data_IF_082276790499
#
_entry.id   IF_082276790499
#
_cell.length_a   1.000
_cell.length_b   1.000
_cell.length_c   1.000
_cell.angle_alpha   90.00
_cell.angle_beta   90.00
_cell.angle_gamma   90.00
#
_symmetry.space_group_name_H-M   'P 1'
#
loop_
_entity.id
_entity.type
_entity.pdbx_description
1 polymer ?
#
# COMPACT_ATOMS: atom_id res chain seq x y z
N UNK A 1 57.88 -38.43 40.36
CA UNK A 1 58.52 -38.64 38.84
C UNK A 1 58.42 -37.56 38.44
N UNK A 2 59.55 -36.74 37.35
CA UNK A 2 59.40 -36.10 36.88
C UNK A 2 58.72 -36.75 35.00
N UNK A 3 57.29 -35.69 34.50
CA UNK A 3 56.70 -36.19 33.71
C UNK A 3 57.65 -35.34 32.32
N UNK A 4 58.13 -35.59 31.22
CA UNK A 4 58.44 -35.25 30.10
C UNK A 4 57.65 -35.01 29.50
N UNK A 5 56.70 -34.31 28.79
CA UNK A 5 55.54 -34.20 27.70
C UNK A 5 56.48 -33.28 26.27
N UNK A 6 56.24 -34.45 25.24
CA UNK A 6 56.51 -33.40 24.13
C UNK A 6 55.16 -32.87 23.45
N UNK A 7 55.39 -31.41 22.99
CA UNK A 7 53.95 -31.00 22.42
C UNK A 7 54.59 -30.52 21.57
N UNK A 8 54.07 -30.55 20.28
CA UNK A 8 53.74 -29.73 19.02
C UNK A 8 53.33 -28.63 18.33
N UNK A 9 53.28 -27.67 18.37
CA UNK A 9 52.47 -26.60 17.67
C UNK A 9 52.34 -26.31 15.93
N UNK A 10 51.77 -26.52 15.39
CA UNK A 10 51.73 -26.57 13.94
C UNK A 10 52.06 -25.12 13.24
N UNK A 11 52.63 -24.33 12.20
CA UNK A 11 52.81 -22.89 11.93
C UNK A 11 51.75 -21.82 11.69
N UNK A 12 50.37 -22.71 11.67
CA UNK A 12 49.20 -22.35 11.44
C UNK A 12 48.10 -21.91 12.59
N UNK A 13 49.09 -22.84 14.23
CA UNK A 13 48.61 -22.57 15.20
C UNK A 13 49.21 -22.18 16.27
N UNK A 14 48.55 -21.69 17.35
CA UNK A 14 49.11 -21.58 18.67
C UNK A 14 48.61 -22.16 19.89
N UNK A 15 49.57 -22.54 20.44
CA UNK A 15 49.10 -23.36 21.94
C UNK A 15 49.06 -22.42 23.67
N UNK A 16 48.05 -22.57 24.20
CA UNK A 16 47.75 -22.43 25.23
C UNK A 16 48.63 -23.21 26.33
N UNK A 17 49.62 -22.69 27.44
CA UNK A 17 50.24 -23.72 28.44
C UNK A 17 49.38 -23.18 29.35
N UNK A 18 49.10 -23.88 30.18
CA UNK A 18 47.68 -23.94 31.44
C UNK A 18 48.68 -24.95 32.68
N UNK A 19 48.96 -24.55 33.39
CA UNK A 19 49.87 -24.95 34.57
C UNK A 19 48.37 -25.28 36.06
N UNK A 20 48.12 -26.01 36.32
CA UNK A 20 47.17 -26.33 37.50
C UNK A 20 46.00 -25.23 36.91
N UNK A 21 45.51 -25.28 35.68
CA UNK A 21 44.34 -24.77 35.24
C UNK A 21 44.83 -22.89 35.31
N UNK A 22 45.97 -22.77 35.49
CA UNK A 22 46.56 -21.17 35.55
C UNK A 22 47.19 -20.79 34.07
N UNK A 23 46.62 -19.67 33.80
CA UNK A 23 47.54 -19.27 32.07
C UNK A 23 49.10 -19.25 32.86
N UNK A 24 49.90 -19.99 31.89
CA UNK A 24 51.47 -20.05 32.60
C UNK A 24 51.63 -18.94 30.86
N UNK A 25 51.76 -19.70 29.67
CA UNK A 25 52.67 -18.33 28.68
C UNK A 25 51.77 -19.52 27.32
N UNK A 26 52.13 -18.39 26.00
CA UNK A 26 51.10 -18.87 24.65
C UNK A 26 52.65 -19.47 23.96
N UNK A 27 52.41 -20.93 23.79
CA UNK A 27 53.13 -21.65 23.17
C UNK A 27 53.22 -21.31 21.32
N UNK A 28 54.17 -20.77 20.69
CA UNK A 28 54.89 -20.23 19.19
C UNK A 28 55.04 -21.96 18.44
N UNK A 29 54.79 -21.81 17.56
CA UNK A 29 54.93 -22.59 16.21
C UNK A 29 56.58 -23.45 16.82
N UNK A 30 56.79 -24.96 16.83
CA UNK A 30 57.80 -25.71 17.20
C UNK A 30 57.07 -27.24 18.08
N UNK A 31 58.54 -26.93 18.56
CA UNK A 31 58.26 -28.45 19.67
C UNK A 31 58.77 -28.25 20.89
N UNK A 32 58.07 -28.09 21.66
CA UNK A 32 57.96 -27.68 23.13
C UNK A 32 58.50 -28.93 23.82
N UNK A 33 59.41 -29.11 24.68
CA UNK A 33 59.59 -29.84 25.86
C UNK A 33 58.62 -29.59 27.19
N UNK A 34 57.80 -29.84 27.77
CA UNK A 34 57.08 -29.27 29.09
C UNK A 34 57.91 -30.18 30.07
N UNK A 35 57.83 -29.89 31.22
CA UNK A 35 58.69 -30.62 32.21
C UNK A 35 57.75 -30.73 33.84
N UNK A 36 56.58 -31.51 34.25
CA UNK A 36 55.66 -31.68 35.46
C UNK A 36 56.56 -32.24 36.20
N UNK A 37 56.89 -31.71 37.49
CA UNK A 37 57.28 -32.88 38.82
C UNK A 37 55.46 -33.27 39.69
N UNK A 38 54.92 -32.15 39.86
CA UNK A 38 54.17 -32.60 40.56
C UNK A 38 52.79 -31.75 39.94
N UNK A 39 52.76 -31.21 38.83
CA UNK A 39 51.87 -29.78 38.48
C UNK A 39 50.78 -30.70 37.37
N UNK A 40 50.08 -29.91 36.70
CA UNK A 40 48.96 -30.81 36.00
C UNK A 40 49.19 -29.64 34.72
N UNK A 41 49.86 -30.24 33.92
CA UNK A 41 49.88 -29.56 32.26
C UNK A 41 49.14 -29.96 31.49
N UNK A 42 48.20 -28.68 31.25
CA UNK A 42 47.69 -29.04 30.07
C UNK A 42 47.60 -28.30 28.46
N UNK A 43 47.61 -28.21 27.94
CA UNK A 43 47.79 -27.32 26.69
C UNK A 43 46.80 -27.22 25.68
N UNK A 44 45.73 -26.08 25.31
CA UNK A 44 44.87 -26.01 24.66
C UNK A 44 45.19 -25.73 22.90
N UNK A 45 45.54 -26.34 22.13
CA UNK A 45 46.08 -25.82 20.76
C UNK A 45 44.88 -24.80 20.21
N UNK A 46 44.58 -23.81 19.33
CA UNK A 46 43.93 -22.66 18.37
C UNK A 46 44.47 -23.09 17.14
N UNK A 47 43.76 -22.73 15.92
CA UNK A 47 44.17 -23.06 14.49
C UNK A 47 43.85 -21.14 14.18
N UNK A 48 44.63 -20.84 13.74
CA UNK A 48 44.68 -19.22 13.17
C UNK A 48 43.68 -18.77 12.27
N UNK A 49 43.45 -20.00 11.46
CA UNK A 49 42.10 -19.74 10.57
C UNK A 49 40.80 -19.22 11.22
N UNK A 50 40.98 -19.61 12.35
CA UNK A 50 39.61 -19.10 13.33
C UNK A 50 40.40 -18.00 13.99
N UNK A 51 40.44 -16.65 14.18
CA UNK A 51 41.20 -15.62 14.70
C UNK A 51 40.37 -15.59 16.36
N UNK A 52 39.05 -15.55 16.49
CA UNK A 52 38.48 -15.52 17.47
C UNK A 52 38.76 -16.29 18.34
N UNK A 53 39.26 -15.28 19.33
CA UNK A 53 39.93 -16.22 20.74
C UNK A 53 38.40 -16.43 21.90
N UNK A 54 37.58 -17.17 22.10
CA UNK A 54 36.65 -17.35 22.49
C UNK A 54 36.77 -18.39 23.93
N UNK A 55 37.80 -18.03 24.89
CA UNK A 55 38.31 -18.71 25.69
C UNK A 55 38.02 -18.16 27.01
N UNK A 56 37.75 -18.73 28.52
CA UNK A 56 37.05 -18.46 29.74
C UNK A 56 38.47 -17.75 29.99
N UNK A 57 39.46 -17.74 29.82
CA UNK A 57 40.36 -16.64 30.26
C UNK A 57 40.82 -15.15 29.38
N UNK A 58 39.68 -15.08 28.60
CA UNK A 58 39.72 -13.96 27.75
C UNK A 58 40.11 -12.71 28.62
N UNK A 59 39.04 -12.51 29.81
CA UNK A 59 38.64 -11.22 30.81
C UNK A 59 40.06 -11.30 31.68
N UNK A 60 40.94 -12.25 31.93
CA UNK A 60 42.13 -12.89 32.45
C UNK A 60 43.05 -11.98 31.73
N UNK A 61 43.19 -12.33 30.43
CA UNK A 61 44.42 -12.00 29.50
C UNK A 61 44.56 -10.77 29.44
N UNK A 62 43.11 -9.99 29.09
CA UNK A 62 43.42 -8.79 29.04
C UNK A 62 43.17 -7.71 30.19
N UNK A 63 43.12 -8.07 30.91
CA UNK A 63 43.32 -7.51 33.04
C UNK A 63 44.52 -7.76 33.43
N UNK A 64 45.14 -8.93 32.91
CA UNK A 64 46.34 -9.25 33.74
C UNK A 64 47.73 -9.24 32.96
N UNK A 65 47.78 -9.71 32.04
CA UNK A 65 48.43 -10.08 30.55
C UNK A 65 48.52 -8.88 29.56
N UNK A 66 49.02 -7.84 29.90
CA UNK A 66 48.73 -6.93 28.52
C UNK A 66 50.15 -7.23 27.96
N UNK A 67 51.21 -7.27 28.48
CA UNK A 67 52.29 -7.77 27.05
C UNK A 67 51.88 -8.93 26.22
N UNK A 68 51.44 -10.64 26.52
CA UNK A 68 50.82 -10.93 26.04
C UNK A 68 49.48 -10.47 24.97
N UNK A 69 48.42 -10.04 25.39
CA UNK A 69 48.24 -9.53 24.43
C UNK A 69 48.50 -8.64 23.24
N UNK A 70 49.32 -8.25 23.73
CA UNK A 70 49.68 -7.26 22.92
C UNK A 70 50.68 -7.42 21.50
N UNK A 71 51.21 -8.72 22.52
CA UNK A 71 52.56 -9.05 21.18
C UNK A 71 51.29 -10.67 20.44
N UNK A 72 50.84 -11.35 20.71
CA UNK A 72 49.75 -12.39 20.03
C UNK A 72 48.75 -11.99 19.78
N UNK A 73 47.49 -10.72 20.13
CA UNK A 73 45.78 -10.78 19.83
C UNK A 73 46.18 -8.78 19.33
N UNK A 74 45.24 -9.12 18.60
CA UNK A 74 44.22 -7.94 18.41
C UNK A 74 43.42 -7.93 19.72
N UNK A 75 43.40 -6.56 20.08
CA UNK A 75 42.72 -6.27 21.18
C UNK A 75 41.28 -5.68 20.44
N UNK A 76 40.18 -5.81 21.08
CA UNK A 76 39.29 -5.37 20.63
C UNK A 76 38.49 -4.76 22.24
N UNK A 77 37.90 -3.33 22.44
CA UNK A 77 37.05 -2.51 23.70
C UNK A 77 36.53 -2.35 23.22
N UNK A 78 35.29 -1.99 22.89
CA UNK A 78 34.27 -0.79 22.56
C UNK A 78 33.35 -0.53 24.12
N UNK A 79 33.44 0.64 23.59
CA UNK A 79 32.46 1.64 24.95
C UNK A 79 30.83 0.96 24.42
N UNK A 80 29.63 2.14 25.29
CA UNK A 80 28.87 1.45 25.15
C UNK A 80 28.43 2.15 24.06
N UNK A 81 28.87 3.41 23.26
CA UNK A 81 28.64 4.31 22.22
C UNK A 81 29.27 3.93 21.00
N UNK A 82 29.97 2.61 21.36
CA UNK A 82 31.05 2.28 19.89
C UNK A 82 30.71 1.30 19.68
N UNK A 83 30.57 1.09 18.12
CA UNK A 83 30.57 -0.04 17.35
C UNK A 83 31.81 -0.45 16.61
N UNK A 84 32.32 -1.59 16.45
CA UNK A 84 33.36 -1.99 15.92
C UNK A 84 32.55 -3.05 14.52
N UNK A 85 33.98 -2.47 13.03
CA UNK A 85 33.36 -3.28 12.15
C UNK A 85 34.82 -4.28 11.33
N UNK A 86 34.76 -5.48 11.96
CA UNK A 86 35.63 -6.34 12.13
C UNK A 86 35.89 -6.80 10.43
N UNK A 87 37.10 -6.54 10.13
CA UNK A 87 37.37 -7.27 8.88
C UNK A 87 38.50 -8.51 8.66
N UNK A 88 38.38 -9.53 7.80
CA UNK A 88 39.89 -10.27 7.80
C UNK A 88 40.55 -10.28 6.79
N UNK A 89 41.78 -9.84 6.28
CA UNK A 89 41.91 -9.58 4.91
C UNK A 89 41.22 -8.93 4.39
N UNK A 90 40.76 -8.12 4.49
CA UNK A 90 40.13 -6.60 3.87
C UNK A 90 38.77 -6.79 3.66
N UNK A 91 38.38 -8.40 4.60
CA UNK A 91 36.79 -8.28 3.89
C UNK A 91 35.69 -8.25 5.67
N UNK A 92 34.70 -7.44 5.28
CA UNK A 92 33.40 -7.27 6.57
C UNK A 92 33.24 -8.51 6.96
N UNK A 93 33.19 -9.05 7.87
CA UNK A 93 32.88 -10.35 8.29
C UNK A 93 31.70 -10.43 9.31
N UNK A 94 32.14 -8.95 10.36
CA UNK A 94 31.36 -8.92 11.60
C UNK A 94 31.27 -7.21 12.10
N UNK A 95 29.87 -7.10 12.39
CA UNK A 95 29.91 -5.98 13.40
C UNK A 95 29.76 -6.26 14.53
N UNK A 96 30.09 -5.52 15.12
CA UNK A 96 30.49 -5.67 17.07
C UNK A 96 29.61 -4.44 17.93
N UNK A 97 28.90 -5.51 18.45
CA UNK A 97 28.23 -4.18 19.69
C UNK A 97 28.75 -3.47 20.08
N UNK A 98 27.89 -2.15 20.89
CA UNK A 98 28.84 -1.77 21.98
C UNK A 98 28.73 -2.64 22.94
N UNK A 99 29.98 -2.00 24.18
CA UNK A 99 30.28 -2.74 25.22
C UNK A 99 30.68 -4.43 24.83
N UNK A 100 31.44 -4.37 23.55
CA UNK A 100 32.04 -5.55 23.52
C UNK A 100 33.47 -5.85 23.68
N UNK A 101 33.79 -6.72 24.26
CA UNK A 101 35.64 -6.66 25.00
C UNK A 101 35.59 -8.48 23.64
N UNK A 102 36.54 -8.21 23.03
CA UNK A 102 36.60 -9.37 22.42
C UNK A 102 38.67 -10.02 21.81
N UNK A 103 39.29 -10.39 21.92
CA UNK A 103 40.98 -10.70 21.49
C UNK A 103 40.82 -11.96 20.15
N UNK A 104 41.38 -11.69 19.13
CA UNK A 104 41.86 -12.14 18.06
C UNK A 104 43.29 -12.69 17.76
N UNK A 105 43.57 -13.76 17.89
CA UNK A 105 44.65 -13.88 17.41
C UNK A 105 45.11 -13.46 16.02
N UNK A 106 46.51 -12.96 16.44
CA UNK A 106 47.29 -12.17 15.45
C UNK A 106 48.11 -13.27 14.43
N UNK A 107 48.15 -13.16 13.35
CA UNK A 107 49.08 -14.40 12.54
C UNK A 107 49.10 -14.57 11.31
N UNK A 108 47.92 -15.42 10.86
CA UNK A 108 47.94 -16.02 9.31
C UNK A 108 46.55 -15.30 8.72
N UNK A 109 45.09 -14.69 9.69
CA UNK A 109 44.58 -13.88 9.11
C UNK A 109 44.54 -12.56 9.86
N UNK A 110 44.62 -11.45 9.03
CA UNK A 110 44.34 -10.02 9.17
C UNK A 110 43.69 -9.38 9.64
N UNK A 111 43.39 -9.45 10.67
CA UNK A 111 42.43 -9.11 11.48
C UNK A 111 42.39 -7.14 11.78
N UNK A 112 40.98 -6.50 11.61
CA UNK A 112 41.34 -5.08 11.00
C UNK A 112 39.66 -4.68 12.15
N UNK A 113 39.90 -3.87 13.18
CA UNK A 113 38.49 -3.41 13.12
C UNK A 113 38.49 -1.53 13.35
N UNK A 114 37.47 -1.33 12.25
CA UNK A 114 37.49 -0.09 12.59
C UNK A 114 36.39 0.77 13.71
N UNK A 115 36.63 1.25 14.43
CA UNK A 115 35.81 1.75 15.32
C UNK A 115 34.88 3.36 15.24
N UNK A 116 33.80 2.89 15.58
CA UNK A 116 32.71 3.94 15.08
C UNK A 116 31.74 4.45 16.41
N UNK A 117 31.73 5.83 16.29
CA UNK A 117 31.02 6.74 18.22
C UNK A 117 29.86 6.55 17.25
N UNK A 118 28.74 6.15 18.03
CA UNK A 118 27.01 6.02 17.59
C UNK A 118 26.18 7.01 18.40
N UNK A 119 27.07 7.29 19.62
CA UNK A 119 26.57 8.40 20.79
C UNK A 119 25.57 9.49 19.94
N UNK A 120 26.29 9.96 19.14
CA UNK A 120 25.36 11.30 18.61
C UNK A 120 24.67 11.18 17.42
N UNK A 121 24.69 9.93 16.89
CA UNK A 121 23.66 9.79 15.46
C UNK A 121 23.49 8.57 15.70
N UNK A 122 22.18 8.21 14.83
CA UNK A 122 21.88 7.13 14.55
C UNK A 122 21.88 6.82 12.79
N UNK A 123 22.59 7.87 11.83
CA UNK A 123 23.04 7.57 10.67
C UNK A 123 24.61 6.48 10.64
N UNK A 124 24.14 5.96 9.45
CA UNK A 124 25.34 5.36 9.05
C UNK A 124 26.20 5.85 7.68
N UNK A 125 27.45 5.89 8.43
CA UNK A 125 28.15 7.12 6.98
C UNK A 125 28.16 6.12 5.77
N UNK A 126 27.63 7.25 5.23
CA UNK A 126 27.78 6.39 3.49
C UNK A 126 29.23 5.45 2.63
N UNK A 127 30.02 5.48 3.31
CA UNK A 127 31.05 4.79 2.95
C UNK A 127 30.86 3.19 3.63
N UNK A 128 30.76 3.14 4.99
CA UNK A 128 30.21 1.95 5.19
C UNK A 128 28.67 1.47 4.86
N UNK A 129 28.16 2.13 4.20
CA UNK A 129 26.31 1.77 4.09
C UNK A 129 26.69 0.77 2.82
N UNK A 130 27.57 1.60 1.97
CA UNK A 130 27.93 1.17 0.66
C UNK A 130 28.36 -0.46 0.74
N UNK A 131 29.63 -0.59 1.48
CA UNK A 131 30.01 -1.65 2.05
C UNK A 131 29.15 -2.90 2.55
N UNK A 132 28.11 -2.32 3.30
CA UNK A 132 27.26 -3.17 3.92
C UNK A 132 26.27 -3.69 2.53
N UNK A 133 25.81 -3.08 2.25
CA UNK A 133 24.54 -3.24 0.80
C UNK A 133 25.54 -4.38 -0.28
N UNK A 134 26.74 -3.90 -0.39
CA UNK A 134 27.62 -4.79 -1.09
C UNK A 134 27.40 -5.88 -1.05
N UNK A 135 27.56 -6.40 0.44
CA UNK A 135 28.11 -7.06 1.19
C UNK A 135 26.81 -8.50 0.88
N UNK A 136 25.56 -7.61 1.27
CA UNK A 136 24.32 -8.46 1.49
C UNK A 136 23.92 -8.89 -0.44
N UNK A 137 24.36 -7.91 -1.25
CA UNK A 137 24.27 -8.53 -2.96
C UNK A 137 25.10 -9.27 -2.81
N UNK A 138 26.12 -9.76 -2.35
CA UNK A 138 27.70 -10.92 -2.02
C UNK A 138 26.89 -12.13 -1.63
N UNK A 139 25.43 -12.02 -1.43
CA UNK A 139 25.13 -13.20 -0.12
C UNK A 139 26.26 -13.64 0.72
N UNK A 140 27.18 -12.66 1.23
CA UNK A 140 27.91 -12.92 2.49
C UNK A 140 27.28 -13.27 3.93
N UNK A 141 27.12 -13.96 4.18
CA UNK A 141 27.17 -13.69 5.72
C UNK A 141 27.53 -12.61 6.70
N UNK A 142 27.30 -11.61 7.02
CA UNK A 142 27.54 -10.66 7.94
C UNK A 142 27.06 -10.82 9.53
N UNK A 143 27.93 -11.05 10.65
CA UNK A 143 27.49 -11.45 11.68
C UNK A 143 27.53 -9.89 12.16
N UNK A 144 25.88 -9.82 13.30
CA UNK A 144 25.60 -8.88 14.06
C UNK A 144 25.14 -7.20 13.07
N UNK A 145 24.88 -7.70 11.41
CA UNK A 145 23.45 -7.21 10.82
C UNK A 145 22.24 -6.80 11.74
N UNK A 146 22.09 -7.20 12.90
CA UNK A 146 20.67 -6.99 13.45
C UNK A 146 20.87 -5.80 13.83
N UNK A 147 21.73 -5.16 14.15
CA UNK A 147 22.10 -4.05 15.11
C UNK A 147 21.94 -2.59 13.63
N UNK A 148 22.02 -3.26 12.72
CA UNK A 148 21.44 -2.34 11.30
C UNK A 148 20.15 -2.43 10.54
N UNK A 149 19.43 -1.04 10.46
CA UNK A 149 18.19 -1.11 9.74
C UNK A 149 18.83 -0.41 8.35
N UNK A 150 18.50 -1.26 7.31
CA UNK A 150 18.55 -0.61 6.15
C UNK A 150 17.33 -0.29 5.54
N UNK A 151 16.57 0.81 4.68
CA UNK A 151 15.71 0.73 4.14
C UNK A 151 15.75 1.08 2.73
N UNK A 152 15.35 0.94 2.00
CA UNK A 152 14.80 1.13 0.89
C UNK A 152 13.91 2.00 0.87
N UNK A 153 13.83 3.21 -0.07
CA UNK A 153 12.30 4.52 0.10
C UNK A 153 12.12 4.36 -1.53
N UNK A 154 10.82 3.72 -1.79
CA UNK A 154 10.82 4.13 -3.28
C UNK A 154 10.17 5.35 -3.43
N UNK A 155 10.34 5.70 -4.58
CA UNK A 155 9.94 6.28 -5.71
C UNK A 155 8.96 6.98 -5.81
N UNK A 156 8.40 7.94 -5.67
CA UNK A 156 7.12 8.39 -5.23
C UNK A 156 6.28 8.35 -3.88
N UNK A 157 7.31 7.63 -3.08
CA UNK A 157 7.20 7.71 -1.62
C UNK A 157 7.84 8.41 -0.52
N UNK A 158 7.81 8.51 0.52
CA UNK A 158 9.00 9.54 1.46
C UNK A 158 8.85 8.36 2.74
N UNK A 159 9.74 8.19 3.47
CA UNK A 159 10.28 7.42 4.76
C UNK A 159 10.13 8.21 5.67
N UNK A 160 9.29 7.66 6.52
CA UNK A 160 9.25 8.88 8.16
C UNK A 160 9.93 7.92 9.16
N UNK A 161 10.62 8.68 9.58
CA UNK A 161 12.33 8.25 10.18
C UNK A 161 11.26 8.64 11.79
N UNK A 162 11.08 7.54 12.46
CA UNK A 162 11.15 7.22 13.75
C UNK A 162 12.34 7.19 14.97
N UNK A 163 12.70 7.63 15.62
CA UNK A 163 14.04 7.77 16.68
C UNK A 163 12.78 7.67 18.26
N UNK A 164 13.58 6.43 18.91
CA UNK A 164 13.08 6.37 20.21
C UNK A 164 11.73 7.10 20.68
N UNK A 165 10.44 6.67 19.27
CA UNK A 165 8.86 6.74 19.72
C UNK A 165 8.73 8.20 18.77
N UNK A 166 9.66 9.01 18.71
CA UNK A 166 9.61 10.35 18.03
C UNK A 166 9.89 10.27 16.42
N UNK A 167 9.27 11.22 16.09
CA UNK A 167 9.37 11.54 14.35
C UNK A 167 10.56 12.59 14.21
N UNK A 168 11.58 11.89 14.02
CA UNK A 168 12.48 12.59 13.57
C UNK A 168 12.58 13.79 12.44
N UNK A 169 12.72 12.53 10.90
CA UNK A 169 12.71 13.32 9.89
C UNK A 169 12.28 12.54 8.60
N UNK A 170 11.58 13.03 7.94
CA UNK A 170 10.98 12.56 6.35
C UNK A 170 12.34 12.57 5.53
N UNK A 171 12.19 10.77 4.66
CA UNK A 171 13.47 10.77 3.94
C UNK A 171 12.90 10.60 2.78
N UNK A 172 14.02 11.34 1.65
CA UNK A 172 13.57 11.22 0.37
C UNK A 172 13.74 9.91 -0.74
N UNK A 173 13.37 9.51 -1.51
CA UNK A 173 13.43 8.67 -2.28
C UNK A 173 14.88 8.09 -2.21
N UNK A 174 15.13 6.78 -2.27
CA UNK A 174 16.66 5.94 -2.24
C UNK A 174 17.18 5.05 -0.55
N UNK A 175 18.17 4.67 -0.83
CA UNK A 175 18.06 3.49 0.68
C UNK A 175 19.25 4.62 1.87
N UNK A 176 18.77 4.00 2.48
CA UNK A 176 18.92 4.67 4.02
C UNK A 176 19.48 3.64 4.98
N UNK A 177 20.48 4.03 5.82
CA UNK A 177 21.16 2.46 6.72
C UNK A 177 21.00 3.59 7.98
N UNK A 178 20.19 2.73 9.01
CA UNK A 178 20.86 3.63 10.65
C UNK A 178 21.03 2.67 11.42
N UNK A 179 21.96 2.57 12.76
CA UNK A 179 22.31 2.07 14.02
C UNK A 179 21.25 1.42 14.61
N UNK A 180 20.95 0.47 14.99
CA UNK A 180 19.88 -0.04 15.67
C UNK A 180 20.41 -0.71 17.44
N UNK A 181 21.36 -0.36 17.41
CA UNK A 181 22.18 -0.75 18.44
C UNK A 181 21.78 -0.11 20.10
N UNK A 182 22.11 1.48 19.97
CA UNK A 182 21.06 1.87 21.51
C UNK A 182 20.03 2.66 21.02
N UNK A 183 19.07 2.58 19.93
CA UNK A 183 18.35 3.53 20.08
C UNK A 183 17.04 2.39 18.77
N UNK A 184 15.82 2.65 19.31
CA UNK A 184 14.51 2.35 18.71
C UNK A 184 14.81 3.18 17.51
N UNK A 185 14.97 2.56 16.30
CA UNK A 185 14.89 2.66 14.86
C UNK A 185 13.83 2.41 14.30
N UNK A 186 12.90 2.77 13.44
CA UNK A 186 11.81 2.30 12.58
C UNK A 186 11.49 3.76 11.47
N UNK A 187 11.07 2.93 10.28
CA UNK A 187 10.97 3.64 9.19
C UNK A 187 9.58 3.05 8.80
N UNK A 188 8.58 3.97 8.50
CA UNK A 188 7.04 4.11 7.77
C UNK A 188 7.15 4.49 6.55
N UNK A 189 7.04 3.80 5.06
CA UNK A 189 7.12 4.17 4.02
C UNK A 189 5.25 4.73 3.58
N UNK A 190 5.40 6.03 3.03
CA UNK A 190 4.11 6.54 3.25
C UNK A 190 3.98 7.07 1.18
N UNK A 191 2.80 6.65 0.78
CA UNK A 191 3.12 6.49 -0.65
C UNK A 191 2.76 7.80 -0.87
N UNK A 192 2.98 8.67 -1.87
CA UNK A 192 2.68 10.31 -2.48
C UNK A 192 1.83 10.12 -3.12
N UNK A 193 1.90 9.37 -4.26
CA UNK A 193 0.64 9.54 -5.46
C UNK A 193 -0.68 8.96 -4.90
N UNK A 194 -1.49 9.27 -5.44
CA UNK A 194 -3.25 9.12 -5.71
C UNK A 194 -3.65 8.03 -5.02
N UNK A 195 -4.00 7.88 -4.29
CA UNK A 195 -5.07 6.75 -3.55
C UNK A 195 -6.28 6.95 -2.97
N UNK A 196 -6.57 5.64 -3.23
CA UNK A 196 -8.35 5.56 -3.29
C UNK A 196 -8.83 5.18 -1.31
N UNK A 197 -10.01 5.42 -1.33
CA UNK A 197 -10.72 4.76 -0.24
C UNK A 197 -11.48 4.58 -0.65
N UNK A 198 -13.01 3.42 -0.02
CA UNK A 198 -14.21 3.28 -0.36
C UNK A 198 -14.51 3.03 0.81
N UNK A 199 -15.48 3.79 1.01
CA UNK A 199 -16.46 4.12 2.19
C UNK A 199 -17.80 3.18 1.56
N UNK A 200 -17.91 2.13 2.06
CA UNK A 200 -19.28 0.96 1.75
C UNK A 200 -19.85 0.82 2.93
N UNK A 201 -21.30 0.57 2.59
CA UNK A 201 -22.38 -0.22 3.29
C UNK A 201 -23.44 0.79 3.94
N UNK A 202 -22.92 2.28 4.16
CA UNK A 202 -22.62 3.20 5.25
C UNK A 202 -24.87 3.40 4.77
N UNK A 203 -25.65 2.60 5.67
CA UNK A 203 -27.10 2.96 6.31
C UNK A 203 -27.26 3.91 6.53
N UNK A 204 -28.04 5.31 5.55
CA UNK A 204 -28.34 6.23 6.28
C UNK A 204 -29.73 6.81 5.52
N UNK A 205 -31.03 7.16 7.05
CA UNK A 205 -32.05 7.84 6.79
C UNK A 205 -31.90 8.98 6.05
N UNK A 206 -32.83 9.26 4.66
CA UNK A 206 -33.33 10.61 4.17
C UNK A 206 -34.06 11.81 5.05
N UNK A 207 -34.20 12.60 5.01
CA UNK A 207 -34.93 13.55 5.44
C UNK A 207 -36.19 12.93 5.53
N UNK A 208 -36.86 12.34 4.57
CA UNK A 208 -38.51 11.55 4.47
C UNK A 208 -37.66 10.24 4.78
N UNK A 209 -37.13 10.03 6.04
CA UNK A 209 -36.95 8.93 6.95
C UNK A 209 -36.79 7.54 5.64
N UNK A 210 -36.27 7.29 4.64
CA UNK A 210 -35.97 6.12 3.67
C UNK A 210 -34.88 5.75 3.98
N UNK A 211 -34.79 4.73 4.40
CA UNK A 211 -33.33 3.72 4.53
C UNK A 211 -32.79 3.74 3.44
N UNK A 212 -31.57 4.12 3.14
CA UNK A 212 -30.44 4.27 1.99
C UNK A 212 -29.06 3.39 1.98
N UNK A 213 -29.00 3.02 1.70
CA UNK A 213 -27.59 2.25 1.40
C UNK A 213 -26.40 2.37 0.35
N UNK A 214 -25.68 3.33 0.98
CA UNK A 214 -24.78 4.34 -0.17
C UNK A 214 -23.23 3.69 0.34
N UNK A 215 -22.52 3.50 -1.12
CA UNK A 215 -20.89 3.21 -1.26
C UNK A 215 -20.85 4.88 -1.78
N UNK A 216 -19.25 5.26 -1.50
CA UNK A 216 -18.53 6.26 -1.99
C UNK A 216 -17.15 5.89 -2.18
N UNK A 217 -16.91 6.32 -3.08
CA UNK A 217 -15.63 6.15 -3.62
C UNK A 217 -14.46 7.77 -3.37
N UNK A 218 -13.46 8.04 -3.00
CA UNK A 218 -13.11 9.06 -2.71
C UNK A 218 -11.39 8.78 -3.25
N UNK A 219 -10.65 9.74 -3.63
CA UNK A 219 -8.86 10.03 -4.04
C UNK A 219 -8.83 10.93 -3.39
N UNK A 220 -7.22 10.53 -2.79
CA UNK A 220 -6.47 11.75 -2.32
C UNK A 220 -5.07 11.65 -2.32
N UNK A 221 -4.27 12.08 -1.73
CA UNK A 221 -2.56 12.20 -1.93
C UNK A 221 -2.37 13.26 -0.12
N UNK A 222 -0.99 12.97 0.10
CA UNK A 222 -0.05 13.31 1.21
C UNK A 222 0.33 14.50 0.18
N UNK A 223 0.06 15.68 0.97
CA UNK A 223 0.85 16.82 -0.08
C UNK A 223 1.91 17.24 1.50
N UNK A 224 1.52 17.50 2.90
CA UNK A 224 2.41 17.20 3.89
C UNK A 224 2.91 16.01 4.62
N UNK A 225 3.31 14.86 4.92
CA UNK A 225 3.40 13.72 5.48
C UNK A 225 3.76 14.18 6.77
N UNK A 226 4.22 15.07 6.94
CA UNK A 226 5.41 15.03 8.43
C UNK A 226 3.74 15.93 9.24
N UNK A 227 3.44 16.60 8.62
CA UNK A 227 1.97 17.34 9.86
C UNK A 227 1.22 16.44 9.72
N UNK A 228 0.61 15.69 9.14
CA UNK A 228 -0.53 14.63 8.53
C UNK A 228 -0.10 13.60 10.27
N UNK A 229 1.06 13.17 9.55
CA UNK A 229 1.57 11.78 10.88
C UNK A 229 1.95 13.05 12.42
N UNK A 230 2.26 13.85 12.60
CA UNK A 230 2.43 14.86 13.88
C UNK A 230 0.99 15.00 14.29
N UNK A 231 -0.20 14.94 13.73
CA UNK A 231 -1.40 15.67 14.22
C UNK A 231 -2.26 14.31 14.21
N UNK A 232 -2.03 13.48 13.63
CA UNK A 232 -3.15 12.45 12.57
C UNK A 232 -2.46 11.09 13.67
N UNK A 233 -2.65 9.67 14.03
CA UNK A 233 -1.90 8.56 14.70
C UNK A 233 -2.52 8.03 13.65
N UNK A 234 -3.56 8.02 12.40
CA UNK A 234 -4.14 7.28 11.03
C UNK A 234 -4.73 8.07 10.39
N UNK A 235 -3.26 9.17 9.66
CA UNK A 235 -4.63 9.81 8.44
C UNK A 235 -5.48 9.04 7.27
N UNK A 236 -5.51 8.03 7.19
CA UNK A 236 -6.52 7.05 6.30
C UNK A 236 -7.42 6.89 6.99
N UNK A 237 -7.99 6.88 8.01
CA UNK A 237 -8.94 6.19 9.06
C UNK A 237 -9.90 7.73 9.69
N UNK A 238 -9.19 8.98 9.25
CA UNK A 238 -9.43 9.86 9.52
C UNK A 238 -9.66 10.12 8.63
N UNK A 239 -9.47 10.44 7.46
CA UNK A 239 -10.12 10.83 6.21
C UNK A 239 -11.10 9.59 5.98
N UNK A 240 -11.27 8.55 6.27
CA UNK A 240 -12.82 7.49 6.22
C UNK A 240 -13.86 7.91 6.61
N UNK A 241 -13.34 8.48 8.55
CA UNK A 241 -14.29 8.62 9.26
C UNK A 241 -14.70 10.01 8.54
N UNK A 242 -14.15 11.06 8.16
CA UNK A 242 -14.79 12.65 7.69
C UNK A 242 -15.38 12.43 6.42
N UNK A 243 -15.33 11.26 5.78
CA UNK A 243 -15.76 10.91 4.69
C UNK A 243 -17.10 10.46 5.02
N UNK A 244 -17.30 9.32 6.11
CA UNK A 244 -18.65 8.93 6.27
C UNK A 244 -19.72 10.33 7.19
N UNK A 245 -19.10 11.12 7.98
CA UNK A 245 -19.65 12.15 8.12
C UNK A 245 -20.20 13.31 7.28
N UNK A 246 -19.56 13.63 6.28
CA UNK A 246 -19.74 14.27 4.75
C UNK A 246 -20.87 13.68 4.16
N UNK A 247 -20.90 12.34 4.03
CA UNK A 247 -22.11 12.08 3.35
C UNK A 247 -23.60 11.51 4.30
N UNK A 248 -23.23 11.40 5.53
CA UNK A 248 -24.20 11.26 6.54
C UNK A 248 -25.00 12.83 6.57
N UNK A 249 -24.85 13.57 6.60
CA UNK A 249 -24.89 15.37 6.23
C UNK A 249 -25.48 15.27 5.18
N UNK A 250 -24.99 15.23 4.27
CA UNK A 250 -25.18 15.04 2.58
C UNK A 250 -26.57 14.40 2.28
N UNK A 251 -26.86 13.59 3.00
CA UNK A 251 -27.98 12.29 2.45
C UNK A 251 -28.88 13.15 3.76
N UNK A 252 -28.92 13.15 4.64
CA UNK A 252 -29.74 13.37 6.20
C UNK A 252 -30.42 14.49 5.86
N UNK A 253 -30.08 15.65 5.03
CA UNK A 253 -30.59 16.51 4.97
C UNK A 253 -31.46 17.06 3.74
N UNK A 254 -31.32 16.20 2.92
CA UNK A 254 -32.23 15.76 1.53
C UNK A 254 -33.39 14.80 1.41
N UNK A 255 -34.28 14.95 0.70
CA UNK A 255 -35.39 13.70 0.13
C UNK A 255 -34.94 12.30 -0.53
N UNK A 256 -35.69 11.51 -0.51
CA UNK A 256 -35.12 10.55 -1.77
C UNK A 256 -35.31 11.31 -3.18
N UNK A 257 -35.79 11.79 -3.62
CA UNK A 257 -36.37 12.38 -4.46
C UNK A 257 -35.03 13.29 -5.18
N UNK A 258 -34.84 14.46 -4.42
CA UNK A 258 -33.52 15.20 -4.55
C UNK A 258 -32.46 14.62 -4.87
N UNK A 259 -32.43 13.75 -4.16
CA UNK A 259 -30.84 12.87 -4.30
C UNK A 259 -31.07 12.01 -5.51
N UNK A 260 -31.78 11.36 -5.66
CA UNK A 260 -31.97 10.74 -7.55
C UNK A 260 -32.05 11.61 -8.53
N UNK A 261 -32.73 12.82 -8.21
CA UNK A 261 -32.57 13.71 -9.15
C UNK A 261 -31.15 14.35 -10.05
N UNK A 262 -30.39 14.60 -8.47
CA UNK A 262 -28.77 15.41 -8.80
C UNK A 262 -28.19 14.83 -8.06
N UNK A 263 -27.63 13.63 -8.24
CA UNK A 263 -26.59 12.89 -7.90
C UNK A 263 -25.01 13.69 -7.54
N UNK A 264 -24.98 14.52 -8.25
CA UNK A 264 -23.70 15.06 -8.02
C UNK A 264 -23.58 16.48 -6.90
N UNK A 265 -24.73 16.66 -6.34
CA UNK A 265 -24.51 17.55 -4.78
C UNK A 265 -24.67 16.62 -3.93
N UNK A 266 -24.57 15.10 -3.45
CA UNK A 266 -23.58 14.67 -2.61
C UNK A 266 -22.19 14.58 -2.77
N UNK A 267 -21.73 14.68 -3.84
CA UNK A 267 -20.37 14.74 -4.58
C UNK A 267 -19.48 16.31 -3.98
N UNK A 268 -20.10 16.58 -4.21
CA UNK A 268 -19.99 18.64 -3.95
C UNK A 268 -20.00 18.50 -2.21
N UNK A 269 -21.18 18.39 -1.49
CA UNK A 269 -20.99 18.61 -0.56
C UNK A 269 -19.98 17.47 1.07
N UNK A 270 -20.07 16.62 0.00
CA UNK A 270 -18.88 15.56 0.55
C UNK A 270 -17.42 15.97 0.36
N UNK A 271 -17.42 16.72 -0.65
CA UNK A 271 -16.21 17.32 -1.28
C UNK A 271 -15.03 18.41 -0.45
N UNK A 272 -16.72 19.53 -0.07
CA UNK A 272 -16.85 20.73 0.69
C UNK A 272 -16.45 20.71 2.18
N UNK A 273 -17.07 20.00 2.61
CA UNK A 273 -16.94 19.23 4.17
C UNK A 273 -15.59 18.75 4.70
N UNK A 274 -15.00 17.45 3.90
CA UNK A 274 -13.74 17.12 4.28
C UNK A 274 -12.68 18.10 3.40
N UNK A 275 -12.50 18.57 2.53
CA UNK A 275 -11.26 19.29 1.69
C UNK A 275 -11.27 20.13 2.95
N UNK A 276 -12.00 20.84 3.42
CA UNK A 276 -12.15 21.81 4.65
C UNK A 276 -11.51 21.60 5.73
N UNK A 277 -11.73 20.21 5.98
CA UNK A 277 -11.09 19.61 7.32
C UNK A 277 -9.77 19.28 6.98
N UNK A 278 -9.55 18.12 6.04
CA UNK A 278 -8.22 17.48 5.67
C UNK A 278 -6.52 18.45 5.20
N UNK A 279 -7.24 19.59 4.70
CA UNK A 279 -6.02 20.75 4.61
C UNK A 279 -5.10 21.27 5.44
N UNK A 280 -5.77 21.39 6.97
CA UNK A 280 -4.98 21.75 7.65
C UNK A 280 -3.97 20.80 8.38
N UNK A 281 -3.65 19.43 8.00
CA UNK A 281 -3.15 18.34 8.13
C UNK A 281 -2.27 17.75 6.76
N UNK A 282 -2.37 18.48 5.77
CA UNK A 282 -1.77 17.88 4.56
C UNK A 282 -1.76 16.78 4.06
N UNK A 283 -3.25 16.16 4.11
CA UNK A 283 -4.26 15.55 3.27
C UNK A 283 -4.58 16.60 2.35
N UNK A 284 -4.80 16.03 1.10
CA UNK A 284 -5.21 16.92 0.13
C UNK A 284 -6.69 16.09 -1.03
N UNK A 285 -7.81 15.95 -0.50
CA UNK A 285 -8.80 15.30 -1.47
C UNK A 285 -8.89 16.18 -2.94
N UNK A 286 -8.55 15.21 -3.82
CA UNK A 286 -8.60 15.22 -4.97
C UNK A 286 -10.07 15.10 -5.45
N UNK A 287 -10.97 14.22 -5.54
CA UNK A 287 -12.32 14.09 -5.83
C UNK A 287 -12.65 12.99 -4.37
N UNK A 288 -14.03 12.91 -4.48
CA UNK A 288 -15.34 12.14 -3.74
C UNK A 288 -16.57 12.18 -4.49
N UNK A 289 -16.86 11.19 -4.53
CA UNK A 289 -17.73 10.57 -5.77
C UNK A 289 -18.91 9.60 -5.25
N UNK A 290 -19.99 9.35 -5.02
CA UNK A 290 -21.24 8.64 -4.53
C UNK A 290 -20.70 7.15 -6.15
N UNK A 291 -20.38 6.03 -5.87
CA UNK A 291 -20.57 5.03 -6.97
C UNK A 291 -22.30 4.01 -6.93
N UNK A 292 -22.59 4.17 -5.69
CA UNK A 292 -23.96 3.22 -5.46
C UNK A 292 -24.99 3.79 -4.59
N UNK A 293 -26.20 3.95 -4.93
CA UNK A 293 -27.46 3.94 -4.22
C UNK A 293 -28.29 2.89 -3.98
N UNK A 294 -28.11 2.38 -2.77
CA UNK A 294 -29.03 0.37 -3.02
C UNK A 294 -30.01 1.11 -2.37
N UNK A 295 -31.04 1.08 -2.46
CA UNK A 295 -32.61 1.19 -2.22
C UNK A 295 -33.05 -0.05 -1.39
N UNK A 296 -33.81 -0.14 -0.45
CA UNK A 296 -35.00 -0.94 0.44
C UNK A 296 -35.42 -1.55 -1.01
N UNK A 297 -35.85 -3.30 -0.76
CA UNK A 297 -36.79 -3.86 -1.88
C UNK A 297 -37.82 -3.26 -1.93
N UNK A 298 -38.79 -3.35 -1.19
CA UNK A 298 -40.05 -2.45 -0.91
C UNK A 298 -40.14 -1.16 -1.83
N UNK A 299 -38.96 -0.60 -1.33
CA UNK A 299 -38.76 0.90 -2.15
C UNK A 299 -38.86 1.04 -3.56
N UNK A 300 -38.09 -0.04 -4.12
CA UNK A 300 -37.57 -0.04 -5.41
C UNK A 300 -38.82 -0.46 -6.17
N UNK A 301 -39.84 -1.69 -5.46
CA UNK A 301 -41.15 -1.58 -6.02
C UNK A 301 -41.83 -0.65 -6.03
N UNK A 302 -41.94 0.21 -5.62
CA UNK A 302 -42.99 1.65 -5.23
C UNK A 302 -42.58 2.43 -5.94
N UNK A 303 -40.86 2.75 -6.27
CA UNK A 303 -40.66 3.63 -6.95
C UNK A 303 -40.94 2.93 -8.76
N UNK A 304 -40.67 1.76 -8.59
CA UNK A 304 -41.33 1.59 -10.24
C UNK A 304 -42.68 1.29 -10.98
N UNK A 305 -43.29 0.93 -9.73
CA UNK A 305 -44.84 1.38 -10.33
C UNK A 305 -45.19 3.02 -10.24
N UNK A 306 -44.38 4.02 -9.91
CA UNK A 306 -44.63 5.41 -10.01
C UNK A 306 -44.37 5.86 -11.17
N UNK A 307 -43.14 5.17 -11.77
CA UNK A 307 -42.42 5.65 -12.88
C UNK A 307 -43.31 4.65 -14.32
N UNK A 308 -43.72 3.55 -13.69
CA UNK A 308 -44.65 3.06 -14.70
C UNK A 308 -45.90 3.75 -14.69
N UNK A 309 -46.79 4.55 -13.69
CA UNK A 309 -47.43 5.05 -13.71
C UNK A 309 -47.26 6.43 -14.49
N UNK A 310 -46.31 7.02 -14.70
CA UNK A 310 -45.84 8.25 -15.10
C UNK A 310 -45.51 8.15 -16.66
N UNK A 311 -44.92 7.26 -16.87
CA UNK A 311 -44.74 7.01 -18.06
C UNK A 311 -46.30 6.39 -18.89
N UNK A 312 -46.74 5.66 -18.33
CA UNK A 312 -48.18 5.57 -19.28
C UNK A 312 -48.99 6.76 -19.17
N UNK A 313 -48.97 7.51 -18.35
CA UNK A 313 -49.49 8.86 -18.50
C UNK A 313 -48.97 9.54 -19.60
N UNK A 314 -48.17 10.18 -20.05
CA UNK A 314 -47.15 10.08 -20.60
C UNK A 314 -48.07 9.79 -21.90
N UNK A 315 -47.38 8.49 -22.31
CA UNK A 315 -47.82 7.68 -23.75
C UNK A 315 -49.28 8.20 -23.70
N UNK A 316 -50.33 8.06 -22.37
CA UNK A 316 -51.64 8.71 -23.10
C UNK A 316 -52.21 10.28 -23.34
N UNK A 317 -51.30 10.89 -22.82
CA UNK A 317 -51.13 11.79 -23.62
C UNK A 317 -50.76 12.38 -24.64
N UNK A 318 -49.97 11.74 -25.37
CA UNK A 318 -49.23 11.82 -26.60
C UNK A 318 -50.13 10.95 -27.03
N UNK A 319 -50.60 9.95 -27.04
CA UNK A 319 -51.12 9.59 -28.04
C UNK A 319 -53.36 10.10 -28.38
N UNK A 320 -53.53 10.64 -27.18
CA UNK A 320 -54.88 11.64 -27.44
C UNK A 320 -54.52 12.78 -28.34
N UNK A 321 -53.34 13.28 -27.92
CA UNK A 321 -53.30 14.36 -29.30
C UNK A 321 -52.93 14.08 -30.25
N UNK A 322 -51.97 12.69 -30.71
CA UNK A 322 -51.58 12.43 -31.94
C UNK A 322 -53.37 11.87 -32.64
N UNK A 323 -54.00 11.19 -31.85
CA UNK A 323 -55.41 11.02 -32.22
C UNK A 323 -56.57 12.56 -32.51
N UNK A 324 -56.20 13.23 -31.46
CA UNK A 324 -56.78 14.54 -32.22
C UNK A 324 -56.02 15.38 -33.18
N UNK A 325 -54.89 15.70 -33.42
CA UNK A 325 -53.93 15.39 -34.68
C UNK A 325 -54.55 15.55 -36.17
N UNK A 326 -54.70 13.44 -35.86
CA UNK A 326 -55.27 12.92 -36.83
C UNK A 326 -56.98 12.92 -37.00
N UNK A 327 -58.05 13.52 -36.86
CA UNK A 327 -58.90 13.69 -36.54
C UNK A 327 -59.38 15.03 -37.37
N UNK A 328 -58.57 16.57 -36.78
CA UNK A 328 -58.59 17.19 -37.23
C UNK A 328 -57.78 17.34 -38.97
N UNK A 329 -56.84 16.64 -38.93
CA UNK A 329 -56.55 16.34 -40.23
C UNK A 329 -57.26 15.54 -41.20
N UNK A 330 -58.21 14.80 -40.43
CA UNK A 330 -59.23 14.10 -41.58
C UNK A 330 -60.37 15.05 -41.41
N UNK A 331 -61.22 16.30 -40.89
CA UNK A 331 -62.09 17.26 -41.41
C UNK A 331 -61.56 17.86 -41.92
N UNK A 332 -60.48 18.25 -42.11
CA UNK A 332 -59.78 19.26 -43.25
C UNK A 332 -59.80 18.62 -44.63
N UNK A 333 -59.37 17.43 -44.70
CA UNK A 333 -59.27 16.61 -45.74
C UNK A 333 -60.94 16.57 -46.21
N UNK A 334 -61.76 16.53 -45.39
CA UNK A 334 -63.00 15.69 -45.65
C UNK A 334 -64.24 17.41 -46.40
N UNK A 335 -63.32 18.45 -45.58
CA UNK A 335 -63.92 19.91 -46.11
C UNK A 335 -63.23 19.94 -47.39
N UNK A 336 -62.35 19.94 -47.95
CA UNK A 336 -61.68 19.97 -49.28
C UNK A 336 -62.06 19.36 -50.26
N UNK A 337 -62.86 17.94 -50.06
CA UNK A 337 -63.64 16.90 -50.70
C UNK A 337 -64.70 17.42 -50.90
N UNK A 338 -65.83 18.37 -50.22
CA UNK A 338 -66.89 18.57 -50.10
C UNK A 338 -66.96 19.51 -50.90
N UNK A 339 -66.08 20.53 -51.19
CA UNK A 339 -66.00 21.47 -52.03
C UNK A 339 -65.33 21.02 -53.52
N UNK A 340 -64.83 19.61 -53.63
CA UNK A 340 -64.30 19.50 -54.88
C UNK A 340 -64.56 17.99 -55.23
N UNK A 341 -64.94 17.92 -56.36
CA UNK A 341 -65.77 16.37 -56.56
C UNK A 341 -64.77 15.46 -57.38
N UNK A 342 -63.69 16.07 -58.03
CA UNK A 342 -62.91 14.87 -58.61
C UNK A 342 -61.97 14.68 -57.21
N UNK A 343 -61.46 15.74 -56.08
CA UNK A 343 -60.98 15.13 -54.94
C UNK A 343 -61.62 13.84 -54.31
N UNK A 344 -62.76 14.01 -54.38
CA UNK A 344 -63.79 12.86 -53.27
C UNK A 344 -63.37 11.50 -54.11
N UNK A 345 -63.56 11.99 -55.83
CA UNK A 345 -63.63 10.43 -56.91
C UNK A 345 -62.02 9.72 -56.70
N UNK A 346 -61.22 10.76 -56.66
CA UNK A 346 -59.85 10.22 -56.55
C UNK A 346 -58.96 9.41 -55.10
N UNK A 347 -60.18 10.03 -54.15
CA UNK A 347 -59.74 9.12 -52.75
C UNK A 347 -60.20 7.81 -52.07
N UNK A 348 -61.96 7.76 -53.30
CA UNK A 348 -62.42 6.75 -53.29
C UNK A 348 -61.75 5.66 -54.05
N UNK A 349 -61.52 5.98 -55.31
CA UNK A 349 -60.51 5.32 -55.67
C UNK A 349 -58.84 4.81 -54.79
N UNK A 350 -58.38 5.47 -54.09
CA UNK A 350 -56.91 5.44 -53.59
C UNK A 350 -57.84 3.87 -52.29
N UNK A 351 -58.75 4.13 -51.40
CA UNK A 351 -59.91 3.70 -50.29
C UNK A 351 -59.74 2.52 -51.05
N UNK A 352 -60.33 1.82 -52.23
CA UNK A 352 -60.54 0.81 -53.08
C UNK A 352 -59.25 0.31 -53.41
N UNK A 353 -58.39 0.77 -54.07
CA UNK A 353 -56.94 -0.18 -54.18
C UNK A 353 -56.63 -0.25 -52.60
N UNK A 354 -56.32 0.15 -51.64
CA UNK A 354 -56.07 -0.11 -50.32
C UNK A 354 -56.82 -1.14 -49.95
N UNK A 355 -58.72 -1.26 -50.23
CA UNK A 355 -59.30 -2.29 -49.81
C UNK A 355 -58.86 -3.45 -50.98
N UNK A 356 -57.93 -3.71 -51.61
CA UNK A 356 -57.93 -4.71 -52.88
C UNK A 356 -56.77 -5.29 -52.66
N UNK A 357 -55.88 -4.03 -51.80
CA UNK A 357 -54.33 -4.87 -51.92
C UNK A 357 -55.05 -5.71 -50.02
N UNK A 358 -55.60 -5.66 -49.65
CA UNK A 358 -55.47 -6.25 -48.40
C UNK A 358 -56.22 -7.56 -48.49
N UNK A 359 -56.99 -7.75 -49.68
CA UNK A 359 -57.85 -9.16 -50.16
C UNK A 359 -57.25 -9.57 -50.73
N UNK A 360 -56.64 -11.10 -50.67
CA UNK A 360 -56.54 -12.48 -51.50
C UNK A 360 -57.24 -12.58 -52.52
N UNK A 361 -58.12 -12.53 -52.22
CA UNK A 361 -59.21 -12.93 -53.31
C UNK A 361 -60.95 -12.70 -53.52
N UNK A 362 -60.61 -11.21 -54.58
CA UNK A 362 -62.10 -10.65 -54.58
C UNK A 362 -63.09 -11.57 -55.90
N UNK A 363 -63.91 -12.06 -55.12
CA UNK A 363 -65.27 -13.05 -56.40
C UNK A 363 -66.22 -11.68 -56.89
N UNK A 364 -66.07 -11.51 -58.00
CA UNK A 364 -67.18 -10.37 -58.30
C UNK A 364 -68.56 -11.46 -59.23
N UNK A 365 -69.22 -11.28 -58.65
CA UNK A 365 -70.82 -11.90 -59.19
C UNK A 365 -71.12 -10.65 -59.78
N UNK A 366 -71.55 -10.63 -61.28
CA UNK A 366 -72.33 -9.51 -62.19
C UNK A 366 -71.54 -8.52 -62.83
N UNK A 367 -70.62 -8.80 -62.83
CA UNK A 367 -70.27 -8.02 -63.93
C UNK A 367 -69.49 -6.43 -63.34
N UNK A 368 -68.35 -5.81 -63.53
CA UNK A 368 -67.57 -4.55 -63.08
C UNK A 368 -68.67 -3.43 -63.11
N UNK A 369 -69.60 -3.31 -64.17
CA UNK A 369 -70.36 -2.09 -64.29
C UNK A 369 -71.67 -2.74 -63.01
N UNK A 370 -71.77 -3.07 -62.49
CA UNK A 370 -72.75 -3.42 -61.46
C UNK A 370 -72.62 -3.45 -60.20
N UNK A 371 -71.38 -3.19 -59.70
CA UNK A 371 -70.51 -2.67 -58.57
C UNK A 371 -69.95 -1.47 -58.66
N UNK A 372 -69.30 -0.77 -59.81
CA UNK A 372 -69.81 0.86 -59.72
C UNK A 372 -70.76 1.19 -59.76
N UNK A 373 -71.73 1.13 -60.14
CA UNK A 373 -73.42 1.52 -59.94
C UNK A 373 -73.84 1.50 -58.72
N UNK A 374 -73.19 0.42 -58.33
CA UNK A 374 -74.05 -0.03 -56.66
C UNK A 374 -73.43 0.76 -55.69
N UNK A 375 -71.72 1.41 -55.93
CA UNK A 375 -70.78 2.24 -55.51
C UNK A 375 -71.46 3.99 -55.68
N UNK A 376 -72.00 4.05 -57.00
CA UNK A 376 -72.49 5.37 -57.30
C UNK A 376 -74.14 5.42 -56.65
N UNK A 377 -74.65 4.82 -55.99
CA UNK A 377 -76.10 4.89 -55.36
C UNK A 377 -76.38 5.08 -53.83
N UNK A 378 -74.71 4.86 -53.49
CA UNK A 378 -74.74 5.50 -52.08
C UNK A 378 -74.56 6.98 -51.97
N UNK A 379 -75.51 7.85 -52.10
CA UNK A 379 -75.80 9.19 -51.96
C UNK A 379 -76.72 9.15 -50.67
#
# INVERSE_FOLDING_TARGET
MRKLTRVTINKNERGLLLRNGDFERVLKPGKHWLVSMLDHLRVEVFALEQPAFTHGLSEYLLSREPEVVAAEFVRVELSETQVGLRSENGVLVEILAPATRRLYWKGLVDVKVDVIDIGSTVDVPATIASRLTQTQLRQRAVAGLTGVLQVQVPEHSAGLLWVDGKIDRLLAPGTHTYWKFNRNVSVDLVDLRLQAVEVTGQEILTRDKVGLRLNLVATFRFTDVLNAYKNLSKPAEHLYRELQFGLRAAVGTRSLDELLENKTVIDEVVTAHVRGKLAAYGVELDSAGLKDIVLPGEMKTILAQVVEAEKSAQANVIRRREETAATRSLLNTAKVMEDNPTALRLKELETLERVAERIDKISVFGGLDSVLNGLVKLR
#
